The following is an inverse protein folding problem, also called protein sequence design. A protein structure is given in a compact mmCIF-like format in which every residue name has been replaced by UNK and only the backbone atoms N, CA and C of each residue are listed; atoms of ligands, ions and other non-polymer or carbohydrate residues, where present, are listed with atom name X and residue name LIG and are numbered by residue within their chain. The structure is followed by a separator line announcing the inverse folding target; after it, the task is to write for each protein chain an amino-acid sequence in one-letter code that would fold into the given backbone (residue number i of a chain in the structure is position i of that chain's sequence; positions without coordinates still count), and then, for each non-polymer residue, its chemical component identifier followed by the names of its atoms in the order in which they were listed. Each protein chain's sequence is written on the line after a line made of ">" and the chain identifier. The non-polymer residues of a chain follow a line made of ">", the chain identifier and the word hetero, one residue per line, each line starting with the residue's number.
data_IF_115781128304
#
_entry.id   IF_115781128304
#
_cell.length_a   1.000
_cell.length_b   1.000
_cell.length_c   1.000
_cell.angle_alpha   90.00
_cell.angle_beta   90.00
_cell.angle_gamma   90.00
#
_symmetry.space_group_name_H-M   'P 1'
#
loop_
_entity.id
_entity.type
_entity.pdbx_description
1 polymer ?
#
# COMPACT_ATOMS: atom_id res chain seq x y z
N UNK A 1 -23.06 5.87 -156.43
CA UNK A 1 -21.93 5.57 -155.24
C UNK A 1 -22.53 6.38 -154.47
N UNK A 2 -21.96 5.92 -153.20
CA UNK A 2 -21.83 6.81 -151.70
C UNK A 2 -22.96 6.53 -150.52
N UNK A 3 -24.04 5.54 -150.80
CA UNK A 3 -25.16 5.66 -149.43
C UNK A 3 -24.42 5.05 -148.32
N UNK A 4 -23.26 3.57 -148.24
CA UNK A 4 -23.19 3.00 -147.61
C UNK A 4 -22.36 3.47 -146.05
N UNK A 5 -21.81 4.27 -145.94
CA UNK A 5 -21.62 4.99 -144.61
C UNK A 5 -22.21 5.45 -143.29
N UNK A 6 -23.66 5.72 -143.73
CA UNK A 6 -24.51 6.27 -142.88
C UNK A 6 -24.83 5.27 -141.86
N UNK A 7 -25.23 4.38 -142.45
CA UNK A 7 -25.47 2.98 -141.22
C UNK A 7 -25.02 2.61 -140.49
N UNK A 8 -23.47 2.82 -140.20
CA UNK A 8 -22.84 2.37 -139.32
C UNK A 8 -22.11 3.18 -138.25
N UNK A 9 -22.61 4.16 -138.66
CA UNK A 9 -22.50 5.31 -137.16
C UNK A 9 -23.65 5.60 -136.62
N UNK A 10 -24.37 5.06 -136.98
CA UNK A 10 -25.88 5.23 -136.22
C UNK A 10 -25.97 3.77 -135.35
N UNK A 11 -25.42 2.90 -135.55
CA UNK A 11 -25.64 1.54 -134.56
C UNK A 11 -24.29 1.59 -133.49
N UNK A 12 -23.03 2.79 -133.99
CA UNK A 12 -22.13 2.28 -132.83
C UNK A 12 -22.56 3.77 -131.86
N UNK A 13 -23.14 4.98 -132.34
CA UNK A 13 -24.14 5.72 -131.20
C UNK A 13 -25.12 5.34 -130.29
N UNK A 14 -25.97 4.49 -130.81
CA UNK A 14 -26.92 3.99 -130.19
C UNK A 14 -26.54 2.94 -129.01
N UNK A 15 -25.09 1.83 -129.40
CA UNK A 15 -24.53 1.69 -128.63
C UNK A 15 -23.66 1.65 -127.18
N UNK A 16 -23.46 3.38 -127.59
CA UNK A 16 -22.92 4.23 -126.60
C UNK A 16 -23.53 4.73 -125.52
N UNK A 17 -24.84 4.94 -126.02
CA UNK A 17 -25.93 5.55 -125.32
C UNK A 17 -26.47 4.96 -124.49
N UNK A 18 -26.68 3.16 -124.51
CA UNK A 18 -26.99 2.28 -123.92
C UNK A 18 -25.95 1.95 -122.42
N UNK A 19 -24.77 2.34 -122.93
CA UNK A 19 -24.39 1.82 -121.18
C UNK A 19 -24.28 3.47 -120.45
N UNK A 20 -24.92 4.34 -120.72
CA UNK A 20 -24.67 5.63 -119.69
C UNK A 20 -26.16 5.43 -118.63
N UNK A 21 -27.37 5.01 -118.93
CA UNK A 21 -27.95 4.84 -117.90
C UNK A 21 -28.01 3.87 -117.00
N UNK A 22 -27.25 2.55 -116.93
CA UNK A 22 -26.88 2.10 -115.50
C UNK A 22 -26.56 2.64 -114.18
N UNK A 23 -25.65 3.54 -114.86
CA UNK A 23 -24.52 4.46 -113.17
C UNK A 23 -25.12 5.13 -112.32
N UNK A 24 -25.96 5.64 -113.21
CA UNK A 24 -27.21 6.93 -112.32
C UNK A 24 -27.84 6.26 -110.84
N UNK A 25 -28.41 5.01 -111.04
CA UNK A 25 -28.85 4.01 -110.43
C UNK A 25 -28.46 3.29 -109.71
N UNK A 26 -26.65 3.07 -109.49
CA UNK A 26 -25.95 2.60 -108.87
C UNK A 26 -25.52 3.50 -107.21
N UNK A 27 -25.13 4.63 -107.98
CA UNK A 27 -24.66 5.44 -106.72
C UNK A 27 -26.26 5.82 -105.84
N UNK A 28 -27.34 5.57 -105.97
CA UNK A 28 -27.86 5.61 -105.10
C UNK A 28 -28.39 4.66 -103.83
N UNK A 29 -27.96 3.63 -104.48
CA UNK A 29 -27.83 2.69 -103.26
C UNK A 29 -26.24 2.33 -102.57
N UNK A 30 -25.14 2.77 -103.50
CA UNK A 30 -23.93 3.00 -102.84
C UNK A 30 -24.18 4.17 -101.15
N UNK A 31 -24.81 4.99 -101.96
CA UNK A 31 -24.90 6.47 -100.88
C UNK A 31 -26.16 5.89 -100.03
N UNK A 32 -26.60 5.10 -100.06
CA UNK A 32 -27.69 4.48 -98.89
C UNK A 32 -27.01 3.49 -98.09
N UNK A 33 -26.22 2.69 -98.35
CA UNK A 33 -25.46 2.01 -97.64
C UNK A 33 -24.59 2.91 -96.72
N UNK A 34 -23.59 3.99 -97.33
CA UNK A 34 -23.09 4.73 -96.71
C UNK A 34 -23.69 5.22 -95.63
N UNK A 35 -24.73 6.00 -95.95
CA UNK A 35 -25.17 6.52 -94.83
C UNK A 35 -26.11 5.40 -93.52
N UNK A 36 -26.57 4.44 -94.19
CA UNK A 36 -26.37 3.53 -92.62
C UNK A 36 -24.98 3.31 -92.33
N UNK A 37 -24.05 2.72 -92.61
CA UNK A 37 -22.57 3.10 -92.17
C UNK A 37 -22.48 3.92 -91.68
N UNK A 38 -22.86 4.86 -91.42
CA UNK A 38 -22.48 6.41 -90.95
C UNK A 38 -23.42 6.43 -89.59
N UNK A 39 -24.75 5.94 -89.83
CA UNK A 39 -25.53 5.83 -88.08
C UNK A 39 -25.17 4.78 -87.54
N UNK A 40 -24.46 3.64 -88.12
CA UNK A 40 -24.36 2.28 -87.44
C UNK A 40 -22.74 2.73 -86.32
N UNK A 41 -21.97 3.93 -86.96
CA UNK A 41 -20.49 4.19 -86.34
C UNK A 41 -20.66 5.49 -85.71
N UNK A 42 -22.37 6.24 -86.06
CA UNK A 42 -22.76 7.07 -84.72
C UNK A 42 -23.31 6.60 -83.78
N UNK A 43 -24.06 5.24 -83.86
CA UNK A 43 -24.83 4.65 -82.64
C UNK A 43 -23.51 4.10 -81.73
N UNK A 44 -22.19 3.76 -82.35
CA UNK A 44 -21.27 2.80 -81.79
C UNK A 44 -20.48 3.99 -81.24
N UNK A 45 -20.08 5.22 -81.76
CA UNK A 45 -19.92 6.13 -81.33
C UNK A 45 -20.27 6.71 -79.85
N UNK A 46 -21.39 6.61 -79.92
CA UNK A 46 -22.32 7.18 -78.66
C UNK A 46 -22.61 6.26 -77.75
N UNK A 47 -22.50 5.04 -78.45
CA UNK A 47 -22.38 3.62 -76.82
C UNK A 47 -20.88 3.42 -76.38
N UNK A 48 -20.27 4.12 -76.52
CA UNK A 48 -18.63 3.98 -76.89
C UNK A 48 -18.60 5.54 -75.28
N UNK A 49 -19.54 6.38 -75.79
CA UNK A 49 -19.37 7.98 -75.01
C UNK A 49 -19.84 7.55 -74.11
N UNK A 50 -21.32 6.87 -73.99
CA UNK A 50 -21.86 6.28 -72.81
C UNK A 50 -20.97 5.50 -71.58
N UNK A 51 -20.14 4.52 -72.25
CA UNK A 51 -19.71 3.90 -71.80
C UNK A 51 -18.41 4.07 -71.14
N UNK A 52 -17.60 5.41 -71.59
CA UNK A 52 -16.66 6.38 -71.24
C UNK A 52 -16.71 7.31 -69.96
N UNK A 53 -18.21 7.65 -70.22
CA UNK A 53 -19.08 8.32 -68.75
C UNK A 53 -19.26 7.56 -67.87
N UNK A 54 -19.78 6.13 -67.59
CA UNK A 54 -20.10 5.67 -67.06
C UNK A 54 -18.97 4.80 -66.35
N UNK A 55 -18.02 4.59 -66.98
CA UNK A 55 -16.29 3.81 -66.50
C UNK A 55 -15.82 5.29 -65.87
N UNK A 56 -15.76 6.80 -65.82
CA UNK A 56 -15.65 7.64 -65.15
C UNK A 56 -16.22 7.85 -63.95
N UNK A 57 -17.33 7.47 -64.28
CA UNK A 57 -18.38 7.60 -62.86
C UNK A 57 -17.74 6.83 -62.05
N UNK A 58 -17.89 5.65 -62.50
CA UNK A 58 -16.84 4.32 -61.33
C UNK A 58 -15.67 4.52 -60.97
N UNK A 59 -14.78 4.86 -61.75
CA UNK A 59 -13.72 5.16 -61.36
C UNK A 59 -13.47 6.73 -60.54
N UNK A 60 -14.31 7.42 -60.52
CA UNK A 60 -14.45 8.80 -59.81
C UNK A 60 -15.33 8.03 -57.79
N UNK A 61 -16.19 6.95 -58.07
CA UNK A 61 -16.88 6.51 -56.94
C UNK A 61 -15.65 5.99 -56.18
N UNK A 62 -14.83 4.73 -57.17
CA UNK A 62 -14.07 4.00 -56.22
C UNK A 62 -12.74 4.72 -56.03
N UNK A 63 -12.22 6.01 -56.42
CA UNK A 63 -11.03 6.21 -56.03
C UNK A 63 -11.58 7.08 -54.39
N UNK A 64 -12.91 7.51 -54.14
CA UNK A 64 -13.48 8.56 -52.91
C UNK A 64 -13.98 7.06 -52.05
N UNK A 65 -14.31 5.90 -51.92
CA UNK A 65 -14.26 4.61 -51.65
C UNK A 65 -12.66 4.54 -50.67
N UNK A 66 -11.76 4.33 -52.24
CA UNK A 66 -10.59 4.07 -52.03
C UNK A 66 -10.05 5.15 -50.47
N UNK A 67 -9.91 6.44 -51.17
CA UNK A 67 -9.73 7.40 -49.90
C UNK A 67 -10.49 7.35 -48.87
N UNK A 68 -11.66 7.24 -48.25
CA UNK A 68 -11.83 6.97 -47.55
C UNK A 68 -11.69 4.90 -46.28
N UNK A 69 -11.12 4.46 -47.23
CA UNK A 69 -10.81 3.08 -46.67
C UNK A 69 -9.87 3.49 -45.92
N UNK A 70 -8.67 4.09 -46.82
CA UNK A 70 -7.16 4.40 -46.82
C UNK A 70 -7.66 5.55 -44.81
N UNK A 71 -8.35 6.65 -45.31
CA UNK A 71 -8.65 7.31 -44.37
C UNK A 71 -8.81 6.75 -43.03
N UNK A 72 -10.06 5.46 -42.95
CA UNK A 72 -10.38 4.55 -42.12
C UNK A 72 -9.32 3.95 -41.27
N UNK A 73 -8.69 3.12 -42.27
CA UNK A 73 -7.33 2.39 -41.69
C UNK A 73 -6.22 3.12 -41.28
N UNK A 74 -6.29 4.57 -41.17
CA UNK A 74 -5.04 5.38 -41.06
C UNK A 74 -5.48 5.57 -39.07
N UNK A 75 -6.74 5.77 -39.10
CA UNK A 75 -8.19 5.86 -38.36
C UNK A 75 -7.64 4.95 -37.03
N UNK A 76 -7.30 3.95 -37.44
CA UNK A 76 -7.50 2.41 -37.05
C UNK A 76 -6.01 1.99 -36.50
N UNK A 77 -5.47 2.49 -37.53
CA UNK A 77 -3.92 2.45 -36.57
C UNK A 77 -3.51 2.85 -35.81
N UNK A 78 -3.77 4.21 -35.67
CA UNK A 78 -3.49 5.14 -34.43
C UNK A 78 -4.18 4.99 -33.55
N UNK A 79 -5.47 4.04 -33.35
CA UNK A 79 -6.35 3.73 -32.07
C UNK A 79 -5.77 2.50 -31.43
N UNK A 80 -5.02 1.69 -32.37
CA UNK A 80 -4.62 0.47 -32.06
C UNK A 80 -3.05 0.67 -31.45
N UNK A 81 -2.32 2.24 -31.87
CA UNK A 81 -1.23 2.41 -31.26
C UNK A 81 -1.30 2.86 -29.84
N UNK A 82 -3.03 3.77 -29.89
CA UNK A 82 -3.06 4.56 -28.60
C UNK A 82 -3.40 3.76 -27.28
N UNK A 83 -3.92 2.33 -27.95
CA UNK A 83 -4.38 1.26 -27.08
C UNK A 83 -3.63 0.38 -26.69
N UNK A 84 -3.17 0.11 -27.39
CA UNK A 84 -1.40 -0.97 -26.81
C UNK A 84 -0.54 -0.11 -26.01
N UNK A 85 -0.24 1.63 -25.89
CA UNK A 85 0.86 2.55 -25.42
C UNK A 85 -0.29 2.11 -24.02
N UNK A 86 -1.72 2.40 -23.64
CA UNK A 86 -2.67 2.44 -22.58
C UNK A 86 -2.41 1.06 -21.75
N UNK A 87 -2.41 -0.21 -22.64
CA UNK A 87 -2.49 -1.07 -22.25
C UNK A 87 -0.91 -1.60 -21.38
N UNK A 88 0.19 -1.47 -22.21
CA UNK A 88 1.51 -1.15 -21.44
C UNK A 88 1.69 -0.29 -20.31
N UNK A 89 0.79 0.95 -19.81
CA UNK A 89 1.25 1.62 -19.05
C UNK A 89 0.29 0.86 -17.76
N UNK A 90 -0.55 0.35 -18.51
CA UNK A 90 -1.70 -0.38 -17.25
C UNK A 90 -1.06 -1.50 -16.52
N UNK A 91 -0.45 -2.28 -17.49
CA UNK A 91 0.76 -3.29 -17.06
C UNK A 91 1.75 -3.21 -16.22
N UNK A 92 2.18 -1.57 -16.47
CA UNK A 92 3.49 -1.11 -14.99
C UNK A 92 2.95 -1.02 -14.37
N UNK A 93 1.40 -0.18 -14.33
CA UNK A 93 1.07 0.45 -13.32
C UNK A 93 0.62 -1.33 -12.01
N UNK A 94 0.30 -1.91 -12.56
CA UNK A 94 -0.86 -3.05 -12.18
C UNK A 94 0.72 -3.84 -11.68
N UNK A 95 1.54 -3.83 -12.09
CA UNK A 95 3.10 -4.73 -11.62
C UNK A 95 4.06 -3.75 -10.71
N UNK A 96 3.47 -2.58 -10.35
CA UNK A 96 4.02 -1.72 -9.51
C UNK A 96 3.11 -2.31 -8.07
N UNK A 97 2.02 -1.89 -8.15
CA UNK A 97 1.02 -1.61 -7.38
C UNK A 97 0.79 -3.56 -6.73
N UNK A 98 1.20 -4.42 -7.65
CA UNK A 98 1.38 -5.91 -6.63
C UNK A 98 2.68 -5.48 -6.32
N UNK A 99 4.11 -5.43 -6.28
CA UNK A 99 5.11 -4.72 -5.47
C UNK A 99 5.09 -4.58 -4.60
N UNK A 100 4.03 -3.31 -4.60
CA UNK A 100 3.79 -2.62 -3.75
C UNK A 100 2.99 -3.06 -2.01
N UNK A 101 2.10 -3.87 -2.75
CA UNK A 101 1.35 -4.76 -1.93
C UNK A 101 1.89 -5.92 -1.41
N UNK A 102 3.01 -6.41 -2.04
CA UNK A 102 4.13 -7.78 -1.29
C UNK A 102 4.80 -7.03 -0.09
N UNK A 103 5.52 -5.55 -0.37
CA UNK A 103 6.21 -4.56 0.68
C UNK A 103 5.44 -4.50 1.80
N UNK A 104 3.90 -4.20 1.69
CA UNK A 104 3.18 -3.85 2.79
C UNK A 104 2.95 -4.69 3.33
N UNK A 105 2.68 -6.18 2.65
CA UNK A 105 2.34 -7.10 3.54
C UNK A 105 3.55 -8.11 4.44
N UNK A 106 4.94 -7.61 3.35
CA UNK A 106 5.75 -8.59 4.59
C UNK A 106 6.47 -7.13 5.79
N UNK A 107 5.80 -6.13 5.37
CA UNK A 107 5.91 -5.09 6.14
C UNK A 107 5.24 -5.36 7.92
N UNK A 108 3.74 -5.68 7.61
CA UNK A 108 2.75 -6.17 8.32
C UNK A 108 3.37 -6.98 9.12
N UNK A 109 3.62 -8.32 8.55
CA UNK A 109 3.90 -9.57 9.32
C UNK A 109 5.56 -9.21 9.82
N UNK A 110 5.89 -8.31 9.70
CA UNK A 110 7.23 -7.55 10.41
C UNK A 110 6.78 -6.90 12.02
N UNK A 111 5.94 -5.47 11.50
CA UNK A 111 5.26 -5.38 12.69
C UNK A 111 4.33 -6.23 13.55
N UNK A 112 3.69 -7.21 13.18
CA UNK A 112 3.15 -8.20 13.86
C UNK A 112 4.02 -8.83 14.66
N UNK A 113 5.34 -9.65 14.32
CA UNK A 113 6.04 -10.19 14.96
C UNK A 113 6.69 -9.53 16.11
N UNK A 114 7.02 -7.98 15.47
CA UNK A 114 7.23 -6.99 16.78
C UNK A 114 6.32 -6.92 17.68
N UNK A 115 5.20 -6.72 17.50
CA UNK A 115 4.09 -6.55 18.69
C UNK A 115 4.18 -7.25 19.63
N UNK A 116 4.17 -9.07 18.81
CA UNK A 116 3.98 -9.95 19.94
C UNK A 116 5.08 -10.13 20.72
N UNK A 117 6.46 -10.20 20.49
CA UNK A 117 8.04 -9.99 21.14
C UNK A 117 7.72 -8.91 22.21
N UNK A 118 7.17 -7.64 21.82
CA UNK A 118 6.94 -6.31 22.73
C UNK A 118 5.81 -7.14 24.02
N UNK A 119 5.16 -7.24 23.28
CA UNK A 119 3.57 -8.42 24.60
C UNK A 119 4.30 -9.28 25.51
N UNK A 120 5.13 -10.25 24.70
CA UNK A 120 5.77 -11.15 25.86
C UNK A 120 6.74 -10.22 26.57
N UNK A 121 7.34 -8.95 26.17
CA UNK A 121 8.58 -8.40 27.01
C UNK A 121 7.75 -7.84 28.53
N UNK A 122 6.78 -6.83 27.88
CA UNK A 122 5.70 -6.24 29.07
C UNK A 122 5.11 -7.38 30.44
N UNK A 123 4.41 -8.57 29.44
CA UNK A 123 4.37 -9.65 30.13
C UNK A 123 5.16 -10.30 31.50
N UNK A 124 6.63 -10.31 30.96
CA UNK A 124 8.20 -10.66 31.74
C UNK A 124 8.08 -9.80 32.58
N UNK A 125 8.22 -8.55 32.41
CA UNK A 125 8.49 -6.55 33.09
C UNK A 125 7.36 -6.90 34.12
N UNK A 126 6.15 -7.08 33.92
CA UNK A 126 4.79 -7.05 35.20
C UNK A 126 5.18 -8.00 36.02
N UNK A 127 5.47 -9.83 35.82
CA UNK A 127 6.18 -9.99 36.45
C UNK A 127 7.19 -9.99 37.39
N UNK A 128 8.31 -9.81 36.67
CA UNK A 128 9.15 -9.10 37.57
C UNK A 128 9.24 -7.79 38.79
N UNK A 129 8.78 -7.33 38.04
CA UNK A 129 7.76 -5.68 38.94
C UNK A 129 6.77 -6.29 40.32
N UNK A 130 6.10 -7.11 39.93
CA UNK A 130 5.39 -8.21 41.10
C UNK A 130 5.96 -8.48 42.20
N UNK A 131 7.13 -9.50 41.52
CA UNK A 131 8.20 -10.04 42.52
C UNK A 131 9.22 -8.92 42.87
N UNK A 132 9.60 -7.90 42.53
CA UNK A 132 10.04 -6.98 43.50
C UNK A 132 9.76 -5.95 44.76
N UNK A 133 8.56 -5.77 43.91
CA UNK A 133 7.08 -5.37 44.85
C UNK A 133 7.42 -6.16 46.11
N UNK A 134 6.30 -7.21 45.88
CA UNK A 134 6.53 -7.64 47.62
C UNK A 134 8.18 -8.14 48.26
N UNK A 135 9.17 -8.06 47.43
CA UNK A 135 10.08 -8.17 48.47
C UNK A 135 10.69 -6.75 49.16
N UNK A 136 10.42 -5.84 48.50
CA UNK A 136 10.09 -4.31 49.05
C UNK A 136 9.51 -4.60 50.24
N UNK A 137 7.86 -4.81 50.01
CA UNK A 137 7.40 -5.10 51.03
C UNK A 137 7.61 -5.88 52.37
N UNK A 138 8.41 -6.85 52.01
CA UNK A 138 8.95 -8.24 52.91
C UNK A 138 10.14 -7.57 53.69
N UNK A 139 11.20 -6.58 52.80
CA UNK A 139 12.11 -5.95 53.51
C UNK A 139 11.59 -4.71 54.21
N UNK A 140 10.73 -3.95 54.11
CA UNK A 140 10.04 -3.01 54.91
C UNK A 140 9.60 -3.35 56.10
N UNK A 141 9.30 -4.70 55.96
CA UNK A 141 8.36 -5.05 57.48
C UNK A 141 9.39 -5.45 58.25
N UNK A 142 10.66 -6.09 57.64
CA UNK A 142 11.41 -6.55 58.43
C UNK A 142 12.03 -5.28 59.10
N UNK A 143 12.64 -4.84 58.35
CA UNK A 143 13.43 -3.86 58.57
C UNK A 143 12.56 -2.21 60.05
N UNK A 144 11.27 -2.54 59.87
CA UNK A 144 10.35 -2.17 60.63
C UNK A 144 10.35 -2.93 62.34
N UNK A 145 10.53 -4.17 62.16
CA UNK A 145 10.73 -5.11 63.22
C UNK A 145 11.98 -4.75 63.92
N UNK A 146 13.06 -5.09 63.16
CA UNK A 146 14.20 -4.55 63.55
C UNK A 146 14.39 -3.40 64.14
N UNK A 147 13.87 -2.25 63.87
CA UNK A 147 13.89 -1.10 64.13
C UNK A 147 12.80 -0.91 66.08
N UNK A 148 11.96 -1.65 65.61
CA UNK A 148 11.25 -1.55 67.38
C UNK A 148 12.18 -2.42 67.99
N UNK A 149 13.06 -3.73 67.60
CA UNK A 149 13.97 -4.35 68.78
C UNK A 149 14.72 -3.45 68.96
N UNK A 150 15.23 -2.49 68.58
CA UNK A 150 16.47 -1.87 68.19
C UNK A 150 16.33 -0.67 69.51
N UNK A 151 15.10 0.13 69.17
CA UNK A 151 14.12 0.76 70.00
C UNK A 151 13.80 0.05 71.85
N UNK A 152 13.39 -0.83 71.64
CA UNK A 152 13.25 -1.43 72.68
C UNK A 152 14.35 -1.91 73.51
N UNK A 153 15.69 -2.73 72.94
CA UNK A 153 16.99 -2.81 73.38
C UNK A 153 17.34 -1.06 73.76
N UNK A 154 17.33 -0.54 73.62
CA UNK A 154 18.26 0.76 73.99
C UNK A 154 16.94 1.44 75.31
N UNK A 155 15.42 1.39 75.40
CA UNK A 155 15.25 1.80 76.53
C UNK A 155 15.09 0.53 77.38
N UNK A 156 15.27 -0.77 77.41
CA UNK A 156 15.79 -1.46 78.22
C UNK A 156 17.41 -1.35 79.19
N UNK A 157 18.55 -0.62 78.04
CA UNK A 157 19.69 -0.20 77.95
C UNK A 157 19.57 1.33 79.27
N UNK A 158 18.79 1.90 78.76
CA UNK A 158 18.71 3.36 79.56
C UNK A 158 18.02 2.93 81.07
N UNK A 159 17.13 1.98 80.82
CA UNK A 159 16.23 1.49 81.92
C UNK A 159 17.63 0.78 83.20
N UNK A 160 18.28 0.28 82.44
CA UNK A 160 18.84 -0.57 83.50
C UNK A 160 20.27 0.29 84.03
N UNK A 161 20.44 1.17 83.29
CA UNK A 161 21.58 2.32 83.52
C UNK A 161 20.74 3.10 84.59
N UNK A 162 19.46 3.97 84.71
CA UNK A 162 19.09 4.42 85.52
C UNK A 162 18.69 3.87 86.99
N UNK A 163 18.40 2.42 86.96
CA UNK A 163 18.04 1.42 88.13
C UNK A 163 19.62 1.42 88.60
N UNK A 164 20.75 0.96 87.90
CA UNK A 164 21.92 0.58 88.38
C UNK A 164 22.70 2.12 89.38
N UNK A 165 21.92 3.87 88.67
CA UNK A 165 22.70 5.15 89.58
C UNK A 165 21.51 4.85 90.69
N UNK A 166 20.57 4.46 90.70
CA UNK A 166 19.87 4.60 91.98
C UNK A 166 20.06 3.95 93.13
N UNK A 167 20.70 2.54 92.81
CA UNK A 167 21.30 1.77 93.43
C UNK A 167 22.58 1.94 94.11
N UNK A 168 23.25 2.83 93.35
CA UNK A 168 24.60 3.20 93.60
C UNK A 168 24.68 4.33 94.29
N UNK A 169 22.88 5.14 94.37
CA UNK A 169 23.23 6.40 95.36
C UNK A 169 22.87 6.02 96.37
N UNK A 170 21.66 5.39 96.59
CA UNK A 170 20.55 4.58 97.70
C UNK A 170 21.79 3.78 98.23
N UNK A 171 22.76 3.04 98.36
CA UNK A 171 23.86 2.54 98.72
C UNK A 171 25.09 3.46 99.66
N UNK A 172 25.21 4.57 98.73
CA UNK A 172 26.29 5.72 99.51
C UNK A 172 25.46 6.03 100.93
N UNK A 173 24.14 6.67 100.33
CA UNK A 173 22.92 7.19 101.36
C UNK A 173 22.63 6.15 102.90
N UNK A 174 22.91 4.75 102.49
CA UNK A 174 23.08 4.06 103.53
C UNK A 174 23.70 3.56 104.21
N UNK A 175 25.30 3.86 103.60
CA UNK A 175 26.81 3.84 103.91
C UNK A 175 27.35 5.03 104.69
N UNK A 176 26.36 6.38 104.93
CA UNK A 176 26.64 7.21 105.70
C UNK A 176 25.50 7.18 106.70
N UNK A 177 24.46 7.25 106.69
CA UNK A 177 23.45 6.30 107.99
C UNK A 177 23.79 5.44 108.98
N UNK A 178 24.60 4.57 108.17
CA UNK A 178 25.31 3.43 109.20
C UNK A 178 26.16 4.17 110.33
N UNK A 179 26.95 4.88 109.35
CA UNK A 179 28.27 5.72 109.99
C UNK A 179 27.85 6.92 111.12
N UNK A 180 26.92 7.78 111.02
CA UNK A 180 25.80 8.30 111.95
C UNK A 180 25.72 7.77 112.84
N UNK A 181 24.74 6.56 113.21
CA UNK A 181 24.29 5.24 113.92
C UNK A 181 25.30 4.30 114.36
N UNK A 182 25.94 4.73 116.05
CA UNK A 182 27.14 3.95 116.48
C UNK A 182 26.15 2.56 117.29
N UNK A 183 25.12 2.81 116.82
CA UNK A 183 24.30 1.41 117.93
C UNK A 183 23.70 0.21 117.08
N UNK A 184 23.88 0.32 115.71
CA UNK A 184 23.68 -0.80 114.39
C UNK A 184 24.07 -2.04 115.01
N UNK A 185 25.32 -2.54 115.22
CA UNK A 185 25.43 -3.80 116.14
C UNK A 185 25.11 -4.91 116.76
N UNK A 186 23.83 -3.87 117.31
CA UNK A 186 23.30 -4.78 118.60
C UNK A 186 21.44 -5.20 118.11
N UNK A 187 21.01 -4.21 117.17
CA UNK A 187 19.67 -4.43 116.62
C UNK A 187 19.50 -5.18 115.26
N UNK A 188 20.37 -5.10 114.43
CA UNK A 188 20.62 -5.70 113.51
C UNK A 188 19.29 -4.96 111.98
N UNK A 189 18.78 -3.54 112.40
CA UNK A 189 17.87 -3.35 111.70
C UNK A 189 18.50 -2.38 110.17
N UNK A 190 19.67 -2.21 109.96
CA UNK A 190 20.17 -1.95 109.06
C UNK A 190 20.19 -2.68 108.00
N UNK A 191 20.62 -4.00 108.37
CA UNK A 191 21.16 -5.58 108.10
C UNK A 191 19.65 -5.82 107.27
N UNK A 192 18.14 -5.54 107.60
CA UNK A 192 16.76 -6.08 106.93
C UNK A 192 16.72 -4.90 106.17
N UNK A 193 17.16 -3.69 106.42
CA UNK A 193 17.11 -2.10 105.49
C UNK A 193 17.61 -2.40 104.10
N UNK A 194 18.64 -3.10 104.34
CA UNK A 194 19.75 -3.42 103.32
C UNK A 194 19.21 -4.73 102.83
N UNK A 195 18.99 -5.65 102.87
CA UNK A 195 18.36 -6.66 102.09
C UNK A 195 16.85 -5.96 101.40
N UNK A 196 16.24 -5.42 102.05
CA UNK A 196 14.74 -4.98 101.95
C UNK A 196 14.94 -3.38 100.40
N UNK A 197 16.73 -2.93 100.65
CA UNK A 197 16.78 -2.29 99.24
C UNK A 197 17.25 -3.14 98.25
N UNK A 198 18.11 -4.26 98.55
CA UNK A 198 18.55 -5.10 97.72
C UNK A 198 17.49 -6.07 97.15
N UNK A 199 15.79 -6.49 97.38
CA UNK A 199 15.28 -6.80 96.97
C UNK A 199 14.30 -6.01 96.13
N UNK A 200 14.24 -4.85 96.16
CA UNK A 200 13.42 -3.51 95.55
C UNK A 200 14.66 -3.33 94.50
N UNK A 201 15.69 -3.58 94.55
CA UNK A 201 16.37 -2.90 93.32
C UNK A 201 16.32 -4.64 92.14
N UNK A 202 16.68 -5.67 92.77
CA UNK A 202 16.13 -6.99 92.23
C UNK A 202 15.10 -7.08 91.68
N UNK A 203 14.14 -6.61 91.94
CA UNK A 203 13.16 -6.67 91.19
C UNK A 203 12.56 -5.47 90.23
N UNK A 204 12.98 -4.65 90.24
CA UNK A 204 13.36 -3.27 89.25
C UNK A 204 14.67 -3.76 88.18
N UNK A 205 15.33 -4.71 88.81
CA UNK A 205 16.28 -5.08 87.58
C UNK A 205 15.34 -6.20 86.42
N UNK A 206 14.96 -7.27 87.31
CA UNK A 206 13.92 -7.88 86.60
C UNK A 206 13.21 -7.25 85.55
N UNK A 207 12.23 -5.97 85.94
CA UNK A 207 11.51 -5.71 85.02
C UNK A 207 12.54 -5.28 83.61
N UNK A 208 13.34 -5.40 83.48
CA UNK A 208 14.30 -5.05 82.60
C UNK A 208 15.29 -6.20 81.89
N UNK A 209 15.41 -7.03 82.50
CA UNK A 209 14.97 -8.47 81.80
C UNK A 209 15.01 -8.64 80.37
N UNK A 210 15.84 -8.69 79.24
CA UNK A 210 15.21 -9.58 77.97
C UNK A 210 14.44 -10.80 78.00
#
# INVERSE_FOLDING_TARGET
>A
MNHCNWQRTAVLLLALASLCTGALAQDDKRASREREALRRAQQQAQRAAQEVSTLQQQLGTAEQERQRLAADAEALQQQTRSEAARGQRLSRELSAATAERDALRTDKAALEAQVKTLQEQVAKLQKELAVATERGRVLNTQGQALNSELAACAARGVGLYTVGRALIDDCRTHQEGVKANGLEAFTGLKRVELENILQTYRDKLDEHKP
#
